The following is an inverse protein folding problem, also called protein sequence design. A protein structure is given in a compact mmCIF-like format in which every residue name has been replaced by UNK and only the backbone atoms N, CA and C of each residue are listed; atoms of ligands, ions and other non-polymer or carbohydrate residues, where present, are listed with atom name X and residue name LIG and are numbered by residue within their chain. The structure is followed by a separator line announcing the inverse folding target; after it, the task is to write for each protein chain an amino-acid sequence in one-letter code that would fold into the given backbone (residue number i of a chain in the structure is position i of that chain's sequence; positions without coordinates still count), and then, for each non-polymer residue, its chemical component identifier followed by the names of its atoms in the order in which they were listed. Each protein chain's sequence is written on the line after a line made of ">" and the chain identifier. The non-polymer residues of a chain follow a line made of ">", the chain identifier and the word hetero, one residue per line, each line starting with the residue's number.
data_IF_977597198471
#
_entry.id   IF_977597198471
#
_cell.length_a   1.000
_cell.length_b   1.000
_cell.length_c   1.000
_cell.angle_alpha   90.00
_cell.angle_beta   90.00
_cell.angle_gamma   90.00
#
_symmetry.space_group_name_H-M   'P 1'
#
loop_
_entity.id
_entity.type
_entity.pdbx_description
1 polymer ?
#
# COMPACT_ATOMS: atom_id res chain seq x y z
N UNK A 1 -1.68 12.21 2.03
CA UNK A 1 -2.21 11.79 3.20
C UNK A 1 -3.80 11.62 3.11
N UNK A 2 -4.53 11.03 3.14
CA UNK A 2 -6.47 11.59 2.83
C UNK A 2 -6.17 11.97 4.31
N UNK A 3 -7.92 13.04 4.33
CA UNK A 3 -8.28 13.05 5.67
C UNK A 3 -8.74 12.69 6.96
N UNK A 4 -8.97 11.22 6.53
CA UNK A 4 -9.13 9.97 7.13
C UNK A 4 -8.05 9.58 7.74
N UNK A 5 -6.88 9.56 7.14
CA UNK A 5 -5.29 9.28 7.94
C UNK A 5 -4.76 10.29 8.82
N UNK A 6 -5.11 11.63 8.45
CA UNK A 6 -5.00 12.82 9.68
C UNK A 6 -5.56 12.50 11.24
N UNK A 7 -7.06 12.19 10.97
CA UNK A 7 -7.48 12.00 12.13
C UNK A 7 -7.09 10.64 12.66
N UNK A 8 -6.66 9.98 12.21
CA UNK A 8 -5.89 8.45 12.94
C UNK A 8 -4.72 8.67 13.38
N UNK A 9 -4.19 9.38 12.61
CA UNK A 9 -2.69 10.27 13.57
C UNK A 9 -3.15 10.79 14.90
N UNK A 10 -4.01 11.72 14.45
CA UNK A 10 -4.20 12.46 15.88
C UNK A 10 -5.09 11.73 16.74
N UNK A 11 -5.42 10.32 16.59
CA UNK A 11 -6.45 9.68 17.25
C UNK A 11 -4.95 9.24 18.51
N UNK A 12 -4.41 8.26 17.33
CA UNK A 12 -2.58 8.18 18.53
C UNK A 12 -1.90 8.97 19.44
N UNK A 13 -1.77 10.45 19.13
CA UNK A 13 -1.82 10.96 20.04
C UNK A 13 -3.04 11.32 21.22
N UNK A 14 -3.65 11.59 20.94
CA UNK A 14 -4.81 11.57 21.90
C UNK A 14 -4.80 10.38 23.55
N UNK A 15 -4.58 9.17 22.60
CA UNK A 15 -4.22 8.25 23.33
C UNK A 15 -2.91 7.95 24.15
N UNK A 16 -1.91 8.80 23.82
CA UNK A 16 -0.82 9.19 24.54
C UNK A 16 0.43 8.16 23.93
N UNK A 17 0.10 7.65 22.34
CA UNK A 17 1.24 7.01 22.10
C UNK A 17 2.14 8.27 21.00
N UNK A 18 3.40 7.83 21.01
CA UNK A 18 4.25 8.53 21.07
C UNK A 18 5.15 8.65 19.50
N UNK A 19 4.72 9.34 18.43
CA UNK A 19 5.52 9.57 17.27
C UNK A 19 6.99 8.78 17.36
N UNK A 20 7.33 8.04 16.15
CA UNK A 20 8.80 7.53 15.71
C UNK A 20 9.64 8.54 15.13
N UNK A 21 10.90 8.51 14.37
CA UNK A 21 11.30 9.26 13.09
C UNK A 21 11.21 7.92 12.35
N UNK A 22 10.89 6.57 12.48
CA UNK A 22 10.80 5.64 11.30
C UNK A 22 9.22 5.95 10.79
N UNK A 23 9.18 5.78 9.26
CA UNK A 23 8.32 5.70 8.99
C UNK A 23 7.75 4.11 8.36
N UNK A 24 6.62 3.64 7.93
CA UNK A 24 6.42 2.87 7.62
C UNK A 24 6.34 2.62 6.07
N UNK A 25 6.54 1.19 5.22
CA UNK A 25 6.55 1.34 3.61
C UNK A 25 5.48 2.55 3.32
N UNK A 26 4.11 2.19 3.54
CA UNK A 26 3.15 3.48 3.19
C UNK A 26 3.48 5.08 3.32
N UNK A 27 4.81 5.10 3.47
CA UNK A 27 4.91 6.72 3.93
C UNK A 27 5.01 7.56 5.82
N UNK A 28 3.42 6.64 6.46
CA UNK A 28 2.95 7.28 7.30
C UNK A 28 4.27 7.17 8.88
N UNK A 29 4.48 7.95 9.17
CA UNK A 29 4.99 8.03 10.70
C UNK A 29 4.80 6.82 11.82
N UNK A 30 5.71 5.99 12.12
CA UNK A 30 5.59 5.41 12.94
C UNK A 30 5.42 5.67 14.47
N UNK A 31 4.54 4.84 15.64
CA UNK A 31 3.98 4.99 16.58
C UNK A 31 4.20 4.00 17.69
N UNK A 32 4.83 4.49 18.56
CA UNK A 32 5.06 3.41 20.15
C UNK A 32 3.78 3.90 21.19
N UNK A 33 3.00 2.35 21.81
CA UNK A 33 2.53 2.84 22.25
C UNK A 33 1.85 0.96 23.20
N UNK A 34 2.30 1.71 24.52
CA UNK A 34 2.43 0.55 25.67
C UNK A 34 3.29 -0.43 24.97
N UNK A 35 4.19 -0.48 24.48
CA UNK A 35 5.49 -1.02 24.30
C UNK A 35 5.99 -1.53 22.66
N UNK A 36 4.15 -1.80 22.32
CA UNK A 36 3.97 -1.99 20.67
C UNK A 36 3.84 -1.07 19.62
N UNK A 37 4.99 -1.52 18.47
CA UNK A 37 4.57 0.02 17.42
C UNK A 37 3.86 -0.40 16.10
N UNK A 38 3.22 0.58 15.74
CA UNK A 38 1.80 0.32 14.77
C UNK A 38 1.73 1.63 13.79
N UNK A 39 1.45 1.28 12.71
CA UNK A 39 1.14 2.09 11.37
C UNK A 39 -0.26 3.06 11.85
N UNK A 40 -0.53 4.27 11.68
CA UNK A 40 -1.84 4.91 11.82
C UNK A 40 -2.91 4.38 10.60
N UNK A 41 -1.84 4.08 9.33
CA UNK A 41 -2.99 3.61 8.15
C UNK A 41 -2.82 2.26 8.05
N UNK A 42 -2.02 1.39 8.21
CA UNK A 42 -1.78 -0.03 7.92
C UNK A 42 -2.32 -0.83 9.30
N UNK A 43 -2.44 -0.21 10.53
CA UNK A 43 -2.46 -0.96 11.80
C UNK A 43 -4.06 -0.39 12.71
N UNK A 44 -4.56 0.63 12.14
CA UNK A 44 -5.45 1.62 12.50
C UNK A 44 -6.21 0.55 13.81
N UNK A 45 -7.20 -0.78 12.33
CA UNK A 45 -8.22 -1.57 13.11
C UNK A 45 -7.35 -2.29 14.23
N UNK A 46 -5.87 -3.14 14.36
CA UNK A 46 -5.53 -4.22 15.36
C UNK A 46 -5.53 -2.56 16.36
N UNK A 47 -5.21 -1.74 16.30
CA UNK A 47 -5.13 -0.98 17.53
C UNK A 47 -6.31 -0.79 17.93
N UNK A 48 -7.61 -0.10 17.21
CA UNK A 48 -8.47 0.44 17.80
C UNK A 48 -9.47 -1.07 18.60
N UNK A 49 -9.59 -2.60 18.86
CA UNK A 49 -10.08 -3.22 19.19
C UNK A 49 -10.85 -3.94 18.02
N UNK A 50 -10.82 -3.47 16.63
CA UNK A 50 -12.01 -3.96 15.65
C UNK A 50 -11.19 -5.31 15.52
N UNK A 51 -11.62 -6.23 15.80
CA UNK A 51 -10.96 -7.84 15.80
C UNK A 51 -11.06 -8.12 14.23
N UNK A 52 -9.81 -8.15 13.74
CA UNK A 52 -9.90 -9.00 12.51
C UNK A 52 -8.43 -9.71 12.71
N UNK A 53 -8.68 -11.11 13.46
CA UNK A 53 -7.23 -11.92 13.23
C UNK A 53 -6.98 -12.72 12.14
N UNK A 54 -6.16 -13.67 11.30
CA UNK A 54 -4.50 -13.18 12.04
C UNK A 54 -3.48 -13.17 10.39
N UNK A 55 -2.47 -12.54 10.76
CA UNK A 55 -1.25 -14.07 10.65
C UNK A 55 -0.20 -13.56 11.39
N UNK A 56 0.46 -15.22 12.11
CA UNK A 56 1.69 -14.73 12.77
C UNK A 56 1.85 -16.24 12.20
N UNK A 57 3.81 -16.05 11.81
CA UNK A 57 4.81 -16.88 11.47
C UNK A 57 4.94 -17.89 12.37
N UNK A 58 5.72 -19.41 11.79
CA UNK A 58 6.43 -20.15 12.31
C UNK A 58 6.75 -21.15 11.72
N UNK A 59 8.11 -21.59 12.00
CA UNK A 59 9.23 -22.47 11.17
C UNK A 59 8.59 -23.51 10.76
N UNK A 60 9.39 -24.59 9.63
CA UNK A 60 9.43 -26.12 9.09
C UNK A 60 9.44 -27.12 9.92
N UNK A 61 9.43 -28.34 9.41
CA UNK A 61 8.91 -28.93 8.45
C UNK A 61 8.16 -30.31 7.80
N UNK A 62 7.95 -30.61 6.64
CA UNK A 62 7.66 -31.78 6.57
C UNK A 62 6.15 -32.51 6.24
N UNK A 63 5.60 -32.66 4.90
CA UNK A 63 5.56 -33.77 4.22
C UNK A 63 4.27 -33.31 3.17
N UNK A 64 5.14 -33.62 1.98
CA UNK A 64 3.59 -33.63 0.76
C UNK A 64 3.00 -34.65 0.65
N UNK A 65 2.20 -35.20 -0.61
CA UNK A 65 1.75 -34.91 -1.89
C UNK A 65 0.77 -34.58 -1.86
N UNK A 66 0.03 -33.90 -3.27
CA UNK A 66 -0.65 -33.52 -4.37
C UNK A 66 -1.68 -34.28 -4.93
N UNK A 67 -2.83 -34.08 -5.19
CA UNK A 67 -2.68 -34.07 -6.85
C UNK A 67 -2.93 -32.98 -8.03
N UNK A 68 -2.26 -32.73 -9.07
CA UNK A 68 -2.00 -31.66 -10.01
C UNK A 68 -3.82 -31.97 -10.49
N UNK A 69 -4.46 -30.71 -11.59
CA UNK A 69 -4.12 -30.21 -12.80
C UNK A 69 -5.47 -28.89 -12.70
N UNK A 70 -4.97 -28.02 -13.81
CA UNK A 70 -4.45 -27.80 -15.07
C UNK A 70 -5.48 -26.30 -15.56
N UNK A 71 -4.93 -25.61 -16.03
CA UNK A 71 -5.02 -24.85 -16.65
C UNK A 71 -5.09 -23.31 -16.07
N UNK A 72 -4.63 -21.74 -16.75
CA UNK A 72 -4.02 -21.84 -18.10
C UNK A 72 -2.99 -20.42 -17.96
N UNK A 73 -2.25 -20.87 -19.03
CA UNK A 73 -0.98 -19.99 -18.93
C UNK A 73 -1.31 -18.29 -19.01
N UNK A 74 -0.16 -17.66 -18.44
CA UNK A 74 0.38 -16.69 -19.11
C UNK A 74 1.45 -16.56 -18.32
N UNK A 75 2.58 -16.93 -19.26
CA UNK A 75 4.00 -16.80 -18.41
C UNK A 75 4.31 -15.23 -18.44
N UNK A 76 3.77 -13.79 -17.92
CA UNK A 76 4.23 -12.89 -17.94
C UNK A 76 5.36 -12.78 -17.06
N UNK A 77 6.29 -12.71 -17.45
CA UNK A 77 7.35 -11.74 -16.77
C UNK A 77 7.40 -10.97 -15.67
N UNK A 78 7.88 -11.17 -14.70
CA UNK A 78 7.58 -10.06 -13.77
C UNK A 78 7.52 -8.37 -14.33
N UNK A 79 8.16 -8.22 -15.03
CA UNK A 79 8.22 -6.97 -16.09
C UNK A 79 6.65 -6.60 -16.34
N UNK A 80 6.34 -7.55 -17.52
CA UNK A 80 4.46 -7.52 -17.97
C UNK A 80 3.36 -7.47 -16.64
N UNK A 81 3.64 -7.99 -15.67
CA UNK A 81 3.48 -7.85 -14.38
C UNK A 81 3.23 -6.86 -13.86
N UNK A 82 4.42 -6.16 -13.22
CA UNK A 82 4.80 -4.76 -13.37
C UNK A 82 4.29 -3.42 -14.00
N UNK A 83 4.11 -3.98 -15.91
CA UNK A 83 4.14 -2.76 -16.30
C UNK A 83 2.54 -3.06 -16.25
N UNK A 84 1.65 -3.91 -16.31
CA UNK A 84 0.12 -3.65 -15.95
C UNK A 84 -0.26 -2.68 -14.99
N UNK A 85 0.82 -3.49 -13.73
CA UNK A 85 0.02 -2.50 -12.64
C UNK A 85 0.47 -1.03 -12.47
N UNK A 86 1.44 -0.53 -13.45
CA UNK A 86 1.79 0.76 -13.55
C UNK A 86 0.72 1.41 -14.33
N UNK A 87 0.38 0.60 -15.72
CA UNK A 87 -0.67 1.27 -16.45
C UNK A 87 -2.01 1.62 -15.90
N UNK A 88 -2.60 0.41 -15.52
CA UNK A 88 -4.26 0.30 -14.39
C UNK A 88 -4.35 1.33 -13.57
N UNK A 89 -2.70 1.83 -12.82
CA UNK A 89 -2.91 3.20 -12.08
C UNK A 89 -2.73 4.33 -12.60
N UNK A 90 -2.23 4.85 -13.71
CA UNK A 90 -2.22 5.94 -14.51
C UNK A 90 -3.55 6.15 -14.81
N UNK A 91 -4.59 5.13 -15.38
CA UNK A 91 -5.23 5.05 -16.01
C UNK A 91 -6.30 5.84 -14.28
N UNK A 92 -6.31 4.84 -13.49
CA UNK A 92 -6.86 5.37 -12.15
C UNK A 92 -6.76 6.85 -11.72
N UNK A 93 -5.64 7.31 -12.07
CA UNK A 93 -5.22 9.01 -11.69
C UNK A 93 -5.48 9.78 -12.67
N UNK A 94 -5.42 9.32 -14.03
CA UNK A 94 -6.72 10.39 -14.90
C UNK A 94 -8.21 10.14 -14.75
N UNK A 95 -8.35 8.86 -14.56
CA UNK A 95 -9.89 9.35 -14.12
C UNK A 95 -10.20 9.70 -12.60
N UNK A 96 -9.46 10.01 -11.67
CA UNK A 96 -9.60 10.49 -11.07
C UNK A 96 -9.68 12.48 -10.77
N UNK A 97 -8.58 12.84 -11.56
CA UNK A 97 -8.39 13.80 -11.79
C UNK A 97 -9.70 14.62 -12.69
N UNK A 98 -10.49 13.83 -13.73
CA UNK A 98 -11.49 14.39 -13.78
C UNK A 98 -12.92 15.05 -13.16
N UNK A 99 -12.75 14.80 -11.36
CA UNK A 99 -13.57 15.09 -10.55
C UNK A 99 -12.64 15.61 -9.52
N UNK A 100 -11.56 16.29 -8.99
CA UNK A 100 -10.73 17.06 -8.52
C UNK A 100 -10.82 18.11 -9.15
N UNK A 101 -10.64 18.91 -7.36
CA UNK A 101 -10.32 20.55 -8.13
C UNK A 101 -9.77 21.21 -7.59
N UNK A 102 -8.61 20.83 -6.19
CA UNK A 102 -7.63 20.90 -5.98
C UNK A 102 -6.52 21.00 -6.97
N UNK A 103 -6.13 22.47 -7.56
CA UNK A 103 -5.03 22.18 -8.40
C UNK A 103 -3.82 21.71 -7.80
N UNK A 104 -3.53 21.96 -6.73
CA UNK A 104 -2.04 21.19 -5.97
C UNK A 104 -2.29 19.72 -6.33
N UNK A 105 -3.30 18.82 -6.69
CA UNK A 105 -3.34 17.48 -6.58
C UNK A 105 -3.79 17.06 -7.72
N UNK A 106 -4.12 18.11 -8.35
CA UNK A 106 -3.95 17.68 -10.04
C UNK A 106 -2.33 17.62 -10.66
N UNK A 107 -1.73 18.71 -9.70
CA UNK A 107 -0.70 18.56 -10.66
C UNK A 107 0.45 17.80 -10.12
N UNK A 108 0.02 16.91 -8.61
CA UNK A 108 0.54 16.04 -7.98
C UNK A 108 0.29 14.44 -8.95
N UNK A 109 -0.80 14.44 -9.45
CA UNK A 109 -1.56 13.11 -9.80
C UNK A 109 -0.97 13.38 -11.56
N UNK A 110 -1.02 14.32 -12.31
CA UNK A 110 -0.06 14.61 -13.42
C UNK A 110 1.37 14.43 -13.63
N UNK A 111 2.11 14.65 -12.19
CA UNK A 111 3.73 14.35 -12.12
C UNK A 111 3.82 12.90 -11.93
N UNK A 112 2.56 12.01 -11.34
CA UNK A 112 2.91 10.63 -10.66
C UNK A 112 2.46 9.75 -12.22
N UNK A 113 1.59 10.50 -12.98
CA UNK A 113 0.87 10.01 -14.74
C UNK A 113 2.89 10.25 -15.10
N UNK A 114 3.35 11.43 -15.07
CA UNK A 114 4.12 11.41 -15.90
C UNK A 114 5.52 10.81 -15.58
N UNK A 115 5.44 10.12 -14.33
CA UNK A 115 6.71 9.07 -13.93
C UNK A 115 6.37 7.84 -14.39
N UNK A 116 5.15 7.56 -14.49
CA UNK A 116 4.48 6.42 -14.42
C UNK A 116 4.95 5.88 -16.23
N UNK A 117 4.49 6.52 -17.06
CA UNK A 117 4.86 6.83 -18.21
C UNK A 117 6.10 6.14 -18.64
N UNK A 118 7.39 6.84 -17.93
CA UNK A 118 8.39 7.12 -17.97
C UNK A 118 8.76 5.56 -17.50
N UNK A 119 8.37 5.08 -16.96
CA UNK A 119 8.86 3.92 -16.05
C UNK A 119 7.93 2.75 -17.40
N UNK A 120 7.18 2.76 -17.95
CA UNK A 120 6.41 2.17 -19.07
C UNK A 120 7.31 2.05 -20.14
N UNK A 121 8.04 3.03 -20.19
CA UNK A 121 8.96 3.08 -21.53
C UNK A 121 10.39 2.08 -21.30
N UNK A 122 11.05 2.65 -20.32
CA UNK A 122 11.97 1.71 -19.96
C UNK A 122 11.42 -0.45 -19.70
N UNK A 123 10.38 -0.31 -19.28
CA UNK A 123 10.02 -1.75 -19.16
C UNK A 123 9.46 -2.61 -21.00
N UNK A 124 9.62 -1.55 -21.67
CA UNK A 124 9.67 -1.65 -23.39
C UNK A 124 10.78 -1.52 -23.73
N UNK A 125 12.12 -1.20 -23.20
CA UNK A 125 13.80 -1.14 -23.67
C UNK A 125 13.93 -2.69 -23.75
#
# INVERSE_FOLDING_TARGET
>A
MDKSDEDRIVKFLEIGATMLAEHHDCGAPMFRYKGEVFCPVCDYDRMTGKRQQPPKAEHAPAAAPLPRESGTEAAGTKEDAVGKLVSDKINELARNMQRETELSRIRDQMDCIERGIRILRLLQS
#
